data_IF_496770921446
#
_entry.id   IF_496770921446
#
_cell.length_a   1.000
_cell.length_b   1.000
_cell.length_c   1.000
_cell.angle_alpha   90.00
_cell.angle_beta   90.00
_cell.angle_gamma   90.00
#
_symmetry.space_group_name_H-M   'P 1'
#
loop_
_entity.id
_entity.type
_entity.pdbx_description
1 polymer ?
#
# COMPACT_ATOMS: atom_id res chain seq x y z
N UNK A 1 -2.99 -20.92 9.35
CA UNK A 1 -1.58 -21.89 8.97
C UNK A 1 -0.66 -20.69 9.21
N UNK A 2 0.20 -20.44 9.90
CA UNK A 2 1.17 -19.61 9.59
C UNK A 2 1.97 -19.80 8.28
N UNK A 3 2.74 -19.11 7.67
CA UNK A 3 3.85 -19.17 6.23
C UNK A 3 5.51 -19.39 7.24
N UNK A 4 5.90 -19.83 6.86
CA UNK A 4 7.42 -19.91 7.19
C UNK A 4 8.18 -20.15 5.30
N UNK A 5 9.37 -19.43 5.92
CA UNK A 5 10.26 -18.75 4.53
C UNK A 5 11.68 -20.53 5.10
N UNK A 6 11.69 -21.07 4.03
CA UNK A 6 12.84 -21.81 4.04
C UNK A 6 13.96 -21.10 2.90
N UNK A 7 15.65 -21.24 3.18
CA UNK A 7 15.91 -21.59 2.07
C UNK A 7 17.46 -22.62 2.42
N UNK A 8 17.71 -23.28 0.82
CA UNK A 8 18.20 -24.06 0.45
C UNK A 8 19.88 -23.44 0.06
N UNK A 9 20.48 -24.55 0.72
CA UNK A 9 21.81 -24.06 0.18
C UNK A 9 22.62 -23.78 -1.19
N UNK A 10 21.66 -24.41 -2.29
CA UNK A 10 21.42 -24.63 -3.54
C UNK A 10 21.08 -22.80 -4.21
N UNK A 11 20.31 -22.25 -2.99
CA UNK A 11 19.85 -20.59 -3.31
C UNK A 11 18.31 -20.86 -3.66
N UNK A 12 17.73 -21.74 -3.86
CA UNK A 12 16.14 -21.79 -3.65
C UNK A 12 15.37 -21.42 -2.53
N UNK A 13 14.45 -20.51 -2.83
CA UNK A 13 13.81 -20.20 -1.68
C UNK A 13 12.20 -20.30 -1.60
N UNK A 14 11.24 -20.60 -0.48
CA UNK A 14 10.78 -21.40 -0.67
C UNK A 14 9.40 -21.12 0.87
N UNK A 15 8.20 -20.88 0.75
CA UNK A 15 7.67 -20.90 1.15
C UNK A 15 6.82 -22.17 1.98
N UNK A 16 6.57 -22.44 3.03
CA UNK A 16 5.79 -23.42 3.73
C UNK A 16 4.90 -23.34 5.10
N UNK A 17 3.45 -24.03 4.93
CA UNK A 17 2.62 -23.88 5.96
C UNK A 17 2.66 -24.46 7.12
N UNK A 18 3.44 -24.26 8.19
CA UNK A 18 3.59 -25.29 9.65
C UNK A 18 2.42 -24.73 10.87
N UNK A 19 2.20 -25.95 11.82
CA UNK A 19 1.71 -25.21 12.99
C UNK A 19 2.69 -24.57 13.67
N UNK A 20 2.30 -23.28 14.75
CA UNK A 20 3.45 -22.84 15.36
C UNK A 20 4.23 -23.63 16.01
N UNK A 21 3.44 -24.69 17.13
CA UNK A 21 3.73 -25.45 17.35
C UNK A 21 5.13 -26.89 17.45
N UNK A 22 4.97 -27.01 15.52
CA UNK A 22 5.44 -28.11 15.22
C UNK A 22 6.63 -27.17 13.37
N UNK A 23 6.93 -26.48 13.90
CA UNK A 23 7.88 -25.53 13.13
C UNK A 23 9.38 -26.10 12.96
N UNK A 24 9.76 -26.85 12.17
CA UNK A 24 10.99 -27.74 11.81
C UNK A 24 11.80 -26.07 11.47
N UNK A 25 13.18 -26.45 12.20
CA UNK A 25 14.67 -26.10 11.56
C UNK A 25 14.90 -25.94 10.50
N UNK A 26 14.55 -27.49 9.62
CA UNK A 26 14.65 -27.39 8.30
C UNK A 26 13.66 -28.23 7.39
N UNK A 27 13.57 -28.20 6.13
CA UNK A 27 12.32 -28.67 5.24
C UNK A 27 13.43 -29.18 4.36
N UNK A 28 12.56 -29.98 3.83
CA UNK A 28 13.21 -30.62 2.37
C UNK A 28 12.85 -29.91 1.38
N UNK A 29 13.75 -28.89 0.33
CA UNK A 29 13.72 -28.52 -0.78
C UNK A 29 12.93 -29.17 -1.92
N UNK A 30 11.75 -28.17 -2.17
CA UNK A 30 11.31 -28.91 -3.33
C UNK A 30 12.04 -29.07 -4.94
N UNK A 31 13.29 -28.78 -4.96
CA UNK A 31 13.96 -28.46 -6.71
C UNK A 31 15.02 -30.19 -6.18
N UNK A 32 15.85 -29.93 -5.21
CA UNK A 32 16.92 -30.89 -4.71
C UNK A 32 16.89 -31.55 -3.86
N UNK A 33 15.56 -31.45 -2.85
CA UNK A 33 15.47 -32.33 -1.95
C UNK A 33 16.28 -32.33 -1.08
N UNK A 34 17.53 -31.08 -0.51
CA UNK A 34 18.76 -31.20 0.34
C UNK A 34 17.88 -30.29 1.19
N UNK A 35 18.50 -30.11 2.54
CA UNK A 35 17.61 -29.56 4.16
C UNK A 35 17.84 -28.20 3.59
N UNK A 36 16.84 -27.42 3.50
CA UNK A 36 16.78 -25.80 3.70
C UNK A 36 16.37 -25.41 4.90
N UNK A 37 17.32 -24.60 5.41
CA UNK A 37 17.34 -24.01 6.83
C UNK A 37 15.66 -23.22 6.55
N UNK A 38 15.03 -23.12 7.81
CA UNK A 38 14.30 -21.78 8.12
C UNK A 38 14.93 -20.65 8.09
N UNK A 39 14.24 -19.21 7.10
CA UNK A 39 14.85 -18.34 7.85
C UNK A 39 13.64 -17.69 8.61
N UNK A 40 14.38 -16.61 9.19
CA UNK A 40 13.61 -15.51 9.89
C UNK A 40 12.67 -14.52 8.74
N UNK A 41 11.56 -14.81 8.29
CA UNK A 41 11.31 -14.08 7.35
C UNK A 41 11.67 -12.73 7.87
N UNK A 42 11.85 -11.48 7.59
CA UNK A 42 12.46 -9.97 7.57
C UNK A 42 10.48 -9.79 7.77
N UNK A 43 9.76 -8.96 8.70
CA UNK A 43 8.69 -8.53 8.53
C UNK A 43 8.80 -7.64 7.32
N UNK A 44 7.46 -7.31 6.31
CA UNK A 44 7.49 -6.66 5.43
C UNK A 44 7.03 -5.07 6.04
N UNK A 45 8.39 -4.57 6.34
CA UNK A 45 8.16 -3.38 6.81
C UNK A 45 7.65 -2.22 5.80
N UNK A 46 8.48 -2.79 4.64
CA UNK A 46 8.59 -1.42 3.29
C UNK A 46 7.19 -1.71 2.65
N UNK A 47 5.71 -2.60 3.00
CA UNK A 47 4.59 -2.50 2.51
C UNK A 47 3.79 -1.51 3.59
N UNK A 48 3.96 -0.73 4.22
CA UNK A 48 3.55 -0.36 5.28
C UNK A 48 3.48 1.31 5.01
N UNK A 49 4.39 1.57 4.10
CA UNK A 49 4.19 2.76 3.20
C UNK A 49 3.37 3.01 2.06
N UNK A 50 3.18 1.60 1.37
CA UNK A 50 2.02 1.55 0.67
C UNK A 50 0.79 2.31 0.43
N UNK A 51 0.49 2.61 -0.57
CA UNK A 51 -0.41 3.70 -0.96
C UNK A 51 -1.66 2.40 -0.70
N UNK A 52 -1.83 1.37 -0.66
CA UNK A 52 -2.77 0.37 -0.65
C UNK A 52 -2.95 0.00 1.13
N UNK A 53 -1.85 0.18 1.94
CA UNK A 53 -2.07 0.15 2.79
C UNK A 53 -2.24 1.44 3.95
N UNK A 54 -1.88 2.30 3.26
CA UNK A 54 -2.73 3.69 3.56
C UNK A 54 -4.10 3.81 3.72
N UNK A 55 -4.15 3.30 2.59
CA UNK A 55 -5.79 3.21 2.41
C UNK A 55 -6.40 2.60 3.72
N UNK A 56 -6.33 1.47 3.55
CA UNK A 56 -6.55 1.00 4.77
C UNK A 56 -6.88 1.45 6.27
N UNK A 57 -5.66 1.67 6.02
CA UNK A 57 -5.15 2.62 7.75
C UNK A 57 -5.89 3.79 7.92
N UNK A 58 -6.34 4.71 6.77
CA UNK A 58 -7.16 5.39 6.56
C UNK A 58 -8.68 5.26 6.60
N UNK A 59 -9.29 4.05 6.31
CA UNK A 59 -10.83 3.93 6.15
C UNK A 59 -10.91 3.36 7.64
N UNK A 60 -9.99 2.71 8.55
CA UNK A 60 -9.99 2.56 9.96
C UNK A 60 -9.99 3.20 10.76
N UNK A 61 -9.40 4.20 10.37
CA UNK A 61 -9.20 5.52 11.22
C UNK A 61 -10.31 6.48 11.08
N UNK A 62 -11.12 6.11 10.07
CA UNK A 62 -12.40 7.13 10.00
C UNK A 62 -13.49 6.75 10.75
N UNK A 63 -13.35 5.58 11.12
CA UNK A 63 -14.25 4.82 12.47
C UNK A 63 -14.47 5.81 13.85
N UNK A 64 -13.10 6.28 14.06
CA UNK A 64 -12.93 6.92 15.38
C UNK A 64 -12.15 8.52 14.93
N UNK A 65 -11.77 8.51 14.32
CA UNK A 65 -11.08 10.07 13.28
C UNK A 65 -11.16 10.52 12.49
N UNK A 66 -12.36 10.70 11.92
CA UNK A 66 -12.66 11.00 10.32
C UNK A 66 -11.82 12.58 10.54
N UNK A 67 -11.64 12.72 8.93
CA UNK A 67 -10.97 13.77 8.89
C UNK A 67 -11.36 14.58 8.19
N UNK A 68 -12.00 15.92 9.06
CA UNK A 68 -12.82 16.91 8.66
C UNK A 68 -12.02 17.84 7.17
N UNK A 69 -13.18 17.70 6.08
CA UNK A 69 -12.31 18.78 5.20
C UNK A 69 -13.17 20.33 5.55
N UNK A 70 -12.70 21.04 5.75
CA UNK A 70 -12.68 22.79 5.97
C UNK A 70 -12.93 23.22 4.60
N UNK A 71 -13.06 22.52 3.89
CA UNK A 71 -13.86 23.02 2.29
C UNK A 71 -14.89 22.81 1.67
N UNK A 72 -15.65 23.37 1.34
CA UNK A 72 -17.01 23.10 0.22
C UNK A 72 -16.67 22.30 -0.98
N UNK A 73 -16.50 21.34 -1.34
CA UNK A 73 -16.21 20.55 -2.48
C UNK A 73 -17.07 21.23 -3.42
N UNK A 74 -15.82 21.79 -4.61
CA UNK A 74 -16.25 22.54 -5.61
C UNK A 74 -15.95 23.86 -5.47
N UNK A 75 -15.42 24.53 -4.01
CA UNK A 75 -15.44 25.99 -3.95
C UNK A 75 -13.81 26.39 -3.83
N UNK A 76 -13.47 25.97 -5.10
CA UNK A 76 -11.68 26.78 -5.55
C UNK A 76 -13.32 27.52 -7.25
N UNK A 77 -14.08 28.16 -7.52
CA UNK A 77 -14.29 29.06 -8.26
C UNK A 77 -13.34 29.65 -8.37
N UNK A 78 -11.78 29.43 -9.13
CA UNK A 78 -10.93 30.97 -9.15
C UNK A 78 -11.80 31.64 -9.90
N UNK A 79 -11.72 33.21 -9.30
CA UNK A 79 -12.73 34.25 -10.15
C UNK A 79 -12.19 34.46 -11.65
N UNK A 80 -13.40 33.93 -12.65
CA UNK A 80 -12.71 34.47 -13.91
C UNK A 80 -11.75 35.46 -13.85
N UNK A 81 -10.61 35.50 -14.56
CA UNK A 81 -10.02 36.82 -14.78
C UNK A 81 -10.86 37.33 -15.63
N UNK A 82 -11.13 38.73 -15.25
CA UNK A 82 -12.10 39.95 -16.11
C UNK A 82 -10.60 40.34 -17.12
N UNK A 83 -10.55 40.38 -18.50
CA UNK A 83 -9.66 41.04 -19.20
C UNK A 83 -10.39 42.18 -19.92
N UNK A 84 -8.89 43.29 -19.71
CA UNK A 84 -9.35 44.33 -19.89
C UNK A 84 -9.46 45.02 -21.87
N UNK A 85 -10.04 43.99 -22.63
CA UNK A 85 -9.59 44.54 -23.97
C UNK A 85 -10.96 45.42 -24.12
N UNK A 86 -10.31 46.57 -24.44
CA UNK A 86 -11.61 47.13 -24.86
C UNK A 86 -12.50 46.79 -26.27
N UNK A 87 -12.04 45.90 -26.78
CA UNK A 87 -12.76 46.26 -27.78
C UNK A 87 -14.16 44.64 -27.59
N UNK A 88 -14.25 44.59 -25.83
CA UNK A 88 -15.22 43.92 -25.31
C UNK A 88 -16.51 44.39 -25.07
N UNK A 89 -16.22 46.24 -25.31
CA UNK A 89 -17.65 47.29 -25.23
C UNK A 89 -18.49 47.14 -26.71
N UNK A 90 -17.47 46.36 -27.98
CA UNK A 90 -18.62 46.09 -28.89
C UNK A 90 -19.12 44.71 -28.81
N UNK A 91 -19.16 44.02 -27.72
CA UNK A 91 -19.88 42.68 -27.63
C UNK A 91 -21.34 42.83 -27.17
N UNK A 92 -22.51 41.97 -27.82
CA UNK A 92 -23.62 42.09 -27.80
C UNK A 92 -23.98 41.96 -26.30
N UNK A 93 -24.54 42.50 -25.42
CA UNK A 93 -24.61 42.32 -24.06
C UNK A 93 -25.72 41.36 -23.48
N UNK A 94 -25.42 40.59 -22.62
CA UNK A 94 -26.41 39.72 -22.46
C UNK A 94 -28.14 40.25 -21.64
#
# INVERSE_FOLDING_TARGET
MPLYAFRCPNGTEFESSFAMAEVPDAAPCPDCNAPARRQMSSARLSIANSAEFKLIDATKRSAHEPQLVSGRTGASKKATRYTGNPLHQKLPRP
#
